data_IF_053566038328
#
_entry.id   IF_053566038328
#
_cell.length_a   1.000
_cell.length_b   1.000
_cell.length_c   1.000
_cell.angle_alpha   90.00
_cell.angle_beta   90.00
_cell.angle_gamma   90.00
#
_symmetry.space_group_name_H-M   'P 1'
#
loop_
_entity.id
_entity.type
_entity.pdbx_description
1 polymer ?
#
# COMPACT_ATOMS: atom_id res chain seq x y z
N UNK A 1 5.74 21.52 -4.85
CA UNK A 1 6.63 19.68 -4.98
C UNK A 1 4.90 19.14 -4.70
N UNK A 2 4.74 18.41 -5.59
CA UNK A 2 3.45 17.33 -5.05
C UNK A 2 4.01 15.58 -5.93
N UNK A 3 3.33 14.99 -4.86
CA UNK A 3 3.63 13.50 -5.39
C UNK A 3 2.68 13.57 -6.59
N UNK A 4 2.99 12.34 -7.80
CA UNK A 4 1.56 12.19 -8.32
C UNK A 4 1.36 9.97 -8.55
N UNK A 5 0.99 9.57 -7.69
CA UNK A 5 0.35 8.08 -7.77
C UNK A 5 -0.23 7.82 -9.45
N UNK A 6 0.25 7.21 -10.26
CA UNK A 6 -0.06 6.52 -11.16
C UNK A 6 -0.35 4.94 -11.95
N UNK A 7 -1.64 5.10 -12.47
CA UNK A 7 -1.72 3.76 -12.31
C UNK A 7 -1.23 3.62 -13.99
N UNK A 8 -1.19 2.52 -14.54
CA UNK A 8 -0.43 1.84 -15.57
C UNK A 8 -1.11 1.26 -16.42
N UNK A 9 -2.32 0.50 -16.72
CA UNK A 9 -3.06 -0.01 -17.58
C UNK A 9 -4.06 0.79 -18.07
N UNK A 10 -4.15 1.08 -19.39
CA UNK A 10 -5.08 2.28 -19.63
C UNK A 10 -5.36 3.99 -19.01
N UNK A 11 -4.36 3.80 -18.44
CA UNK A 11 -3.93 5.16 -17.63
C UNK A 11 -2.12 5.80 -18.74
N UNK A 12 -1.29 5.25 -18.36
CA UNK A 12 0.31 5.35 -18.62
C UNK A 12 0.14 4.77 -20.26
N UNK A 13 -0.28 3.62 -20.11
CA UNK A 13 -0.11 2.31 -21.16
C UNK A 13 -1.65 1.79 -21.84
N UNK A 14 -1.94 2.11 -22.87
CA UNK A 14 -3.06 1.59 -23.49
C UNK A 14 -3.38 -0.30 -23.53
N UNK A 15 -3.83 -0.69 -22.48
CA UNK A 15 -3.67 -1.95 -22.07
C UNK A 15 -5.40 -2.19 -21.30
N UNK A 16 -6.33 -2.97 -22.39
CA UNK A 16 -7.25 -3.23 -21.50
C UNK A 16 -7.18 -4.86 -21.73
N UNK A 17 -7.55 -4.60 -20.18
CA UNK A 17 -7.00 -5.91 -19.35
C UNK A 17 -7.97 -7.04 -19.71
N UNK A 18 -8.99 -6.97 -19.99
CA UNK A 18 -10.30 -7.79 -20.56
C UNK A 18 -9.92 -8.65 -21.82
N UNK A 19 -8.91 -7.74 -23.01
CA UNK A 19 -8.35 -8.40 -24.05
C UNK A 19 -6.72 -9.28 -23.14
N UNK A 20 -6.47 -8.59 -23.00
CA UNK A 20 -4.66 -8.87 -22.07
C UNK A 20 -4.91 -9.66 -21.33
N UNK A 21 -5.91 -10.23 -20.24
CA UNK A 21 -5.40 -11.11 -19.57
C UNK A 21 -5.32 -13.00 -20.41
N UNK A 22 -6.60 -13.07 -21.03
CA UNK A 22 -6.57 -14.12 -21.82
C UNK A 22 -5.17 -14.67 -22.55
N UNK A 23 -4.54 -14.01 -22.95
CA UNK A 23 -3.88 -13.99 -23.68
C UNK A 23 -2.67 -14.37 -22.92
N UNK A 24 -2.10 -13.76 -21.78
CA UNK A 24 -1.31 -14.24 -20.96
C UNK A 24 -1.25 -15.48 -20.33
N UNK A 25 -2.93 -15.39 -19.88
CA UNK A 25 -2.99 -17.00 -19.33
C UNK A 25 -2.72 -18.36 -20.24
N UNK A 26 -3.14 -18.11 -21.47
CA UNK A 26 -2.79 -19.31 -22.64
C UNK A 26 -1.09 -19.04 -22.71
N UNK A 27 -0.28 -18.10 -22.70
CA UNK A 27 0.20 -17.93 -22.89
C UNK A 27 1.56 -18.53 -21.51
N UNK A 28 1.31 -18.10 -20.71
CA UNK A 28 1.93 -18.71 -19.53
C UNK A 28 1.20 -20.39 -19.56
N UNK A 29 -0.20 -20.63 -19.53
CA UNK A 29 0.33 -22.27 -19.79
C UNK A 29 0.37 -23.09 -20.93
N UNK A 30 0.58 -22.41 -21.51
CA UNK A 30 1.40 -23.20 -23.05
C UNK A 30 2.87 -23.17 -22.21
N UNK A 31 3.80 -22.30 -21.88
CA UNK A 31 5.17 -22.54 -20.86
C UNK A 31 5.07 -23.64 -20.34
N UNK A 32 4.39 -23.46 -19.25
CA UNK A 32 4.45 -24.45 -17.69
C UNK A 32 3.11 -25.75 -18.43
N UNK A 33 3.21 -26.33 -19.36
CA UNK A 33 1.89 -27.49 -19.92
C UNK A 33 2.96 -28.89 -19.68
N UNK A 34 4.43 -28.89 -19.76
CA UNK A 34 5.32 -29.64 -19.48
C UNK A 34 5.43 -30.35 -17.61
N UNK A 35 4.67 -29.29 -16.86
CA UNK A 35 4.70 -29.31 -15.35
C UNK A 35 3.20 -29.00 -14.86
N UNK A 36 2.37 -28.90 -16.06
CA UNK A 36 0.96 -28.84 -15.02
C UNK A 36 -0.29 -29.20 -16.38
N UNK A 37 -1.39 -29.40 -16.22
CA UNK A 37 -2.28 -29.57 -17.05
C UNK A 37 -2.76 -27.61 -17.15
N UNK A 38 -2.57 -27.43 -18.72
CA UNK A 38 -3.24 -26.20 -18.54
C UNK A 38 -4.63 -25.74 -18.06
N UNK A 39 -5.42 -26.55 -18.13
CA UNK A 39 -6.87 -26.11 -17.68
C UNK A 39 -6.40 -25.88 -16.10
N UNK A 40 -6.55 -26.85 -15.35
CA UNK A 40 -6.09 -26.88 -13.59
C UNK A 40 -5.19 -25.82 -13.44
N UNK A 41 -4.01 -25.20 -14.44
CA UNK A 41 -3.24 -24.21 -13.99
C UNK A 41 -3.86 -22.85 -14.42
N UNK A 42 -4.32 -22.69 -15.24
CA UNK A 42 -5.93 -21.52 -15.74
C UNK A 42 -6.48 -20.44 -14.10
N UNK A 43 -7.36 -22.24 -13.69
CA UNK A 43 -8.07 -22.29 -12.63
C UNK A 43 -7.65 -22.12 -11.58
N UNK A 44 -6.15 -22.35 -10.96
CA UNK A 44 -5.34 -22.17 -10.04
C UNK A 44 -4.73 -20.82 -9.46
N UNK A 45 -4.39 -20.68 -10.75
CA UNK A 45 -3.84 -19.19 -11.09
C UNK A 45 -4.52 -17.97 -10.71
N UNK A 46 -5.99 -18.11 -11.23
CA UNK A 46 -6.97 -17.13 -11.37
C UNK A 46 -7.56 -16.91 -9.30
N UNK A 47 -7.57 -18.63 -8.91
CA UNK A 47 -7.83 -18.72 -7.54
C UNK A 47 -6.63 -18.02 -6.78
N UNK A 48 -5.42 -18.04 -7.39
CA UNK A 48 -4.67 -17.54 -6.45
C UNK A 48 -4.34 -16.02 -6.80
N UNK A 49 -4.47 -15.58 -7.89
CA UNK A 49 -4.70 -13.96 -7.90
C UNK A 49 -5.89 -13.52 -6.92
N UNK A 50 -7.42 -13.86 -6.95
CA UNK A 50 -8.39 -13.63 -6.30
C UNK A 50 -7.81 -13.86 -4.65
N UNK A 51 -6.94 -14.59 -4.12
CA UNK A 51 -6.02 -14.68 -3.09
C UNK A 51 -5.29 -13.79 -2.38
N UNK A 52 -4.74 -12.92 -3.69
CA UNK A 52 -4.19 -11.25 -3.63
C UNK A 52 -5.10 -10.56 -3.63
N UNK A 53 -5.90 -10.00 -4.31
CA UNK A 53 -7.25 -9.12 -4.40
C UNK A 53 -8.01 -9.16 -2.85
N UNK A 54 -8.03 -10.47 -2.87
CA UNK A 54 -9.07 -10.38 -0.94
C UNK A 54 -8.28 -10.42 0.05
N UNK A 55 -6.77 -9.97 0.20
CA UNK A 55 -6.16 -10.54 1.09
C UNK A 55 -6.45 -8.79 1.96
N UNK A 56 -6.29 -8.88 3.18
CA UNK A 56 -6.62 -8.23 4.64
C UNK A 56 -5.51 -7.91 5.40
N UNK A 57 -4.93 -9.17 5.10
CA UNK A 57 -4.10 -9.17 6.08
C UNK A 57 -2.94 -8.72 6.10
N UNK A 58 -1.76 -7.95 7.22
CA UNK A 58 -0.72 -7.23 6.93
C UNK A 58 0.43 -8.34 6.75
N UNK A 59 0.38 -9.76 7.27
CA UNK A 59 1.16 -10.71 7.86
C UNK A 59 1.98 -11.29 6.49
N UNK A 60 2.03 -11.29 5.58
CA UNK A 60 2.63 -11.47 4.06
C UNK A 60 2.13 -10.52 3.02
N UNK A 61 3.02 -10.83 2.26
CA UNK A 61 2.79 -10.09 0.78
C UNK A 61 1.90 -11.10 -0.24
N UNK A 62 1.69 -10.40 -0.73
CA UNK A 62 1.13 -10.82 -2.04
C UNK A 62 1.66 -11.49 -3.03
N UNK A 63 2.77 -11.68 -2.79
CA UNK A 63 3.78 -13.35 -3.39
C UNK A 63 3.29 -14.55 -2.45
N UNK A 64 3.78 -14.41 -1.10
CA UNK A 64 3.58 -15.66 -0.14
C UNK A 64 2.25 -15.82 -0.45
N UNK A 65 1.01 -14.85 -0.43
CA UNK A 65 -0.14 -15.39 -0.60
C UNK A 65 -0.28 -15.87 -1.74
N UNK A 66 0.30 -15.47 -3.16
CA UNK A 66 -0.10 -16.40 -4.04
C UNK A 66 0.61 -17.83 -4.08
N UNK A 67 2.33 -17.89 -3.92
CA UNK A 67 2.48 -18.91 -3.84
C UNK A 67 1.93 -20.18 -2.79
N UNK A 68 1.20 -19.78 -1.88
CA UNK A 68 0.59 -20.63 -0.85
C UNK A 68 -0.76 -21.08 -1.86
N UNK A 69 -1.46 -20.05 -2.49
CA UNK A 69 -2.45 -20.69 -3.16
C UNK A 69 -2.13 -21.60 -4.40
N UNK A 70 -1.10 -21.07 -5.37
CA UNK A 70 -1.14 -21.46 -6.63
C UNK A 70 -0.22 -22.93 -6.62
N UNK A 71 1.27 -22.76 -6.17
CA UNK A 71 1.46 -24.29 -5.87
C UNK A 71 1.33 -25.51 -5.67
N UNK A 72 0.94 -25.25 -4.12
CA UNK A 72 0.65 -26.60 -3.78
C UNK A 72 -0.72 -27.14 -4.39
N UNK A 73 -1.98 -26.55 -4.50
CA UNK A 73 -3.00 -27.29 -5.59
C UNK A 73 -2.51 -27.97 -6.67
N UNK A 74 -1.38 -27.43 -7.33
CA UNK A 74 -0.69 -28.02 -8.59
C UNK A 74 0.37 -29.16 -8.48
N UNK A 75 0.46 -29.63 -6.63
CA UNK A 75 1.72 -30.26 -7.16
C UNK A 75 3.09 -30.14 -7.29
N UNK A 76 3.38 -28.45 -7.11
CA UNK A 76 4.52 -27.86 -7.61
C UNK A 76 5.10 -27.25 -5.94
N UNK A 77 6.52 -27.40 -6.61
CA UNK A 77 7.45 -26.51 -5.50
C UNK A 77 8.28 -25.50 -6.41
N UNK A 78 7.70 -24.06 -5.59
CA UNK A 78 8.07 -22.77 -6.84
C UNK A 78 9.62 -23.03 -7.40
N UNK A 79 10.77 -23.60 -6.48
CA UNK A 79 11.88 -23.60 -6.97
C UNK A 79 12.10 -24.31 -7.84
N UNK A 80 11.54 -25.55 -8.17
CA UNK A 80 11.66 -26.60 -9.38
C UNK A 80 11.30 -25.79 -10.57
N UNK A 81 10.02 -25.16 -10.64
CA UNK A 81 9.63 -24.47 -11.84
C UNK A 81 10.23 -23.04 -11.93
N UNK A 82 10.88 -22.34 -11.31
CA UNK A 82 11.28 -21.32 -11.40
C UNK A 82 11.72 -20.67 -12.43
N UNK A 83 12.72 -21.67 -13.27
CA UNK A 83 13.56 -21.39 -14.46
C UNK A 83 12.24 -21.48 -16.02
N UNK A 84 11.68 -21.83 -15.66
CA UNK A 84 10.67 -22.14 -16.13
C UNK A 84 9.46 -20.30 -16.41
N UNK A 85 9.15 -20.30 -15.09
CA UNK A 85 8.29 -19.25 -14.75
C UNK A 85 9.55 -17.65 -15.52
N UNK A 86 10.90 -17.51 -15.00
CA UNK A 86 11.90 -16.86 -15.91
C UNK A 86 11.88 -16.97 -16.95
N UNK A 87 12.10 -17.75 -18.13
CA UNK A 87 12.00 -18.07 -19.14
C UNK A 87 10.74 -17.60 -19.87
N UNK A 88 9.34 -17.89 -19.17
CA UNK A 88 8.29 -17.00 -19.70
C UNK A 88 8.12 -15.57 -19.56
N UNK A 89 8.78 -15.34 -18.57
CA UNK A 89 8.81 -13.18 -18.47
C UNK A 89 10.40 -12.67 -19.94
N UNK A 90 11.04 -13.60 -19.81
CA UNK A 90 12.16 -13.17 -20.68
C UNK A 90 11.58 -13.29 -21.84
N UNK A 91 11.01 -14.32 -22.32
CA UNK A 91 11.37 -15.13 -23.69
C UNK A 91 9.26 -14.54 -24.30
N UNK A 92 8.48 -15.14 -23.70
CA UNK A 92 7.21 -15.03 -24.22
C UNK A 92 6.54 -13.68 -23.84
N UNK A 93 6.43 -13.24 -22.67
CA UNK A 93 5.58 -12.11 -21.98
C UNK A 93 6.05 -10.99 -22.77
N UNK A 94 7.12 -10.71 -23.49
CA UNK A 94 7.68 -9.46 -24.36
C UNK A 94 6.54 -9.58 -25.73
N UNK A 95 6.24 -10.39 -25.94
CA UNK A 95 5.57 -11.29 -27.17
C UNK A 95 4.27 -10.28 -27.05
N UNK A 96 3.73 -9.72 -25.84
CA UNK A 96 2.39 -9.76 -25.69
C UNK A 96 2.19 -7.99 -25.67
N UNK A 97 4.04 -7.43 -25.81
CA UNK A 97 3.43 -5.90 -26.23
C UNK A 97 2.89 -5.40 -27.12
N UNK A 98 2.59 -6.65 -28.48
CA UNK A 98 1.40 -5.92 -29.41
C UNK A 98 0.16 -6.04 -29.21
N UNK A 99 -0.06 -6.45 -27.73
CA UNK A 99 -1.52 -6.05 -27.12
C UNK A 99 -1.66 -4.83 -26.79
N UNK A 100 -0.75 -4.04 -26.37
CA UNK A 100 -0.26 -3.07 -25.98
C UNK A 100 -0.57 -1.89 -27.15
N UNK A 101 -1.12 -0.77 -26.20
CA UNK A 101 -0.86 0.54 -27.20
C UNK A 101 0.11 2.10 -26.73
N UNK A 102 0.97 2.40 -27.09
CA UNK A 102 1.91 3.13 -26.71
C UNK A 102 1.17 4.59 -26.63
N UNK A 103 1.05 5.56 -25.59
CA UNK A 103 0.69 6.54 -25.68
C UNK A 103 1.84 7.71 -25.29
N UNK A 104 1.90 8.63 -26.46
CA UNK A 104 2.92 9.91 -26.60
C UNK A 104 2.59 10.76 -25.27
N UNK A 105 1.39 10.75 -24.84
CA UNK A 105 1.12 11.97 -24.17
C UNK A 105 1.22 11.54 -22.95
N UNK A 106 1.51 10.30 -22.17
CA UNK A 106 2.10 9.97 -21.14
C UNK A 106 3.26 10.20 -20.81
N UNK A 107 4.43 9.90 -22.07
CA UNK A 107 5.62 10.42 -22.09
C UNK A 107 5.57 11.70 -21.81
N UNK A 108 5.08 12.55 -22.29
CA UNK A 108 5.18 14.42 -22.31
C UNK A 108 4.59 14.05 -20.94
N UNK A 109 3.65 13.94 -20.10
CA UNK A 109 2.98 14.45 -19.21
C UNK A 109 4.28 14.31 -17.81
N UNK A 110 4.47 13.23 -17.37
CA UNK A 110 5.38 12.52 -17.22
C UNK A 110 6.77 13.52 -16.93
N UNK A 111 7.39 13.64 -18.55
CA UNK A 111 7.99 14.71 -18.00
C UNK A 111 8.30 15.94 -18.01
N UNK A 112 7.43 16.05 -18.16
CA UNK A 112 6.53 17.52 -17.51
C UNK A 112 6.57 17.88 -15.92
N UNK A 113 6.25 16.65 -15.47
CA UNK A 113 5.59 16.27 -13.82
C UNK A 113 7.37 16.55 -13.51
N UNK A 114 8.34 16.02 -13.84
CA UNK A 114 9.76 16.33 -13.48
C UNK A 114 10.32 17.01 -13.86
N UNK A 115 9.83 17.98 -14.87
CA UNK A 115 10.64 19.14 -14.75
C UNK A 115 9.95 20.22 -13.96
N UNK A 116 9.09 20.21 -13.82
CA UNK A 116 8.35 21.02 -12.73
C UNK A 116 8.87 20.97 -11.38
N UNK A 117 10.19 19.89 -11.02
CA UNK A 117 10.04 19.09 -9.65
C UNK A 117 9.14 19.03 -8.92
N UNK A 118 8.08 18.10 -9.58
CA UNK A 118 7.15 17.11 -8.72
C UNK A 118 7.92 15.38 -9.27
N UNK A 119 7.06 14.77 -7.96
CA UNK A 119 7.20 13.73 -8.04
C UNK A 119 6.49 12.68 -8.58
N UNK A 120 6.76 11.72 -9.56
CA UNK A 120 6.06 10.32 -10.29
C UNK A 120 5.99 9.41 -9.51
N UNK A 121 5.10 8.47 -9.45
CA UNK A 121 5.49 7.20 -8.85
C UNK A 121 4.17 6.29 -9.49
N UNK A 122 3.98 4.98 -9.65
CA UNK A 122 3.88 3.77 -10.57
C UNK A 122 3.07 3.50 -9.11
N UNK A 123 1.42 3.80 -9.59
CA UNK A 123 0.52 2.96 -8.50
C UNK A 123 -0.50 1.78 -9.11
N UNK A 124 0.15 1.08 -10.06
CA UNK A 124 -0.73 -0.15 -10.30
C UNK A 124 -0.99 -1.24 -9.59
N UNK A 125 -2.06 -1.68 -9.71
CA UNK A 125 -2.12 -2.69 -8.95
C UNK A 125 -0.89 -4.04 -9.04
N UNK A 126 -0.34 -4.24 -7.97
CA UNK A 126 0.51 -5.27 -7.48
C UNK A 126 0.27 -6.65 -7.43
N UNK A 127 -0.64 -7.13 -9.04
CA UNK A 127 -0.63 -8.11 -8.69
C UNK A 127 0.42 -9.60 -9.71
N UNK A 128 1.55 -8.67 -10.61
CA UNK A 128 2.45 -9.28 -10.96
C UNK A 128 3.86 -9.20 -10.77
N UNK A 129 4.56 -10.03 -11.49
CA UNK A 129 5.88 -10.06 -10.52
C UNK A 129 6.70 -8.48 -11.29
N UNK A 130 7.58 -8.02 -10.47
CA UNK A 130 8.29 -6.65 -10.45
C UNK A 130 8.72 -6.34 -12.05
N UNK A 131 9.35 -7.24 -13.25
CA UNK A 131 9.43 -7.66 -14.17
C UNK A 131 8.39 -7.72 -15.29
N UNK A 132 7.53 -7.91 -14.57
CA UNK A 132 6.28 -7.86 -15.88
C UNK A 132 6.09 -6.43 -15.69
N UNK A 133 6.08 -5.67 -14.54
CA UNK A 133 5.63 -3.91 -14.75
C UNK A 133 6.55 -3.56 -15.14
N UNK A 134 8.12 -3.33 -15.02
CA UNK A 134 8.96 -2.85 -15.47
C UNK A 134 8.86 -3.06 -17.04
N UNK A 135 8.57 -4.17 -17.43
CA UNK A 135 8.50 -4.71 -19.08
C UNK A 135 6.96 -3.78 -19.67
N UNK A 136 6.09 -3.70 -19.35
CA UNK A 136 5.18 -2.92 -19.02
C UNK A 136 4.98 -1.24 -19.18
N UNK A 137 5.65 -0.82 -17.84
CA UNK A 137 7.17 0.64 -17.82
C UNK A 137 7.56 1.05 -19.45
N UNK A 138 8.23 0.09 -19.73
CA UNK A 138 8.99 0.37 -20.91
C UNK A 138 8.68 0.24 -22.18
N UNK A 139 7.32 -0.71 -22.70
CA UNK A 139 6.23 -0.12 -22.84
C UNK A 139 5.39 0.45 -23.54
N UNK A 140 4.89 1.73 -22.41
CA UNK A 140 4.85 2.63 -22.38
C UNK A 140 5.62 3.81 -22.67
N UNK A 141 7.19 3.52 -23.28
CA UNK A 141 8.27 4.40 -23.28
C UNK A 141 8.72 5.24 -21.83
N UNK A 142 8.47 4.36 -20.48
CA UNK A 142 8.61 4.99 -19.56
C UNK A 142 9.61 4.12 -18.73
N UNK A 143 10.48 3.61 -19.44
CA UNK A 143 11.65 3.00 -18.93
C UNK A 143 12.20 3.55 -17.07
N UNK A 144 12.36 2.72 -16.42
CA UNK A 144 12.38 2.73 -14.58
C UNK A 144 14.02 3.38 -14.82
N UNK A 145 14.73 2.87 -16.19
CA UNK A 145 16.22 3.16 -16.41
C UNK A 145 16.19 4.98 -16.16
N UNK A 146 15.22 5.04 -16.80
CA UNK A 146 15.15 6.58 -17.62
C UNK A 146 14.48 7.64 -17.01
N UNK A 147 13.46 6.54 -16.01
CA UNK A 147 12.27 8.07 -15.68
C UNK A 147 12.44 7.28 -14.11
N UNK A 148 13.11 8.85 -13.07
CA UNK A 148 12.84 8.65 -11.35
C UNK A 148 11.67 8.35 -10.62
N UNK A 149 11.23 7.37 -10.55
CA UNK A 149 9.70 6.79 -10.11
C UNK A 149 10.08 6.68 -8.79
N UNK A 150 9.64 7.73 -7.99
CA UNK A 150 9.77 7.36 -6.38
C UNK A 150 9.13 5.64 -6.06
N UNK A 151 8.60 5.17 -6.40
CA UNK A 151 7.94 4.04 -6.40
C UNK A 151 7.21 3.38 -7.96
N UNK A 152 7.72 2.32 -7.39
CA UNK A 152 7.11 0.85 -8.18
C UNK A 152 6.22 -0.34 -7.45
N UNK A 153 5.20 -0.55 -7.18
CA UNK A 153 5.12 -1.53 -6.53
C UNK A 153 5.09 -3.14 -6.90
N UNK A 154 5.26 -3.98 -6.47
CA UNK A 154 5.15 -5.49 -6.94
C UNK A 154 4.39 -6.67 -5.99
N UNK A 155 4.37 -8.02 -6.33
CA UNK A 155 3.49 -8.48 -5.54
C UNK A 155 4.47 -8.89 -4.21
N UNK A 156 5.92 -8.82 -4.74
CA UNK A 156 7.40 -9.02 -4.16
C UNK A 156 7.20 -8.04 -2.87
N UNK A 157 6.46 -6.67 -2.86
CA UNK A 157 6.78 -5.75 -1.87
C UNK A 157 5.77 -5.11 -1.30
N UNK A 158 4.59 -5.78 -1.72
CA UNK A 158 2.94 -4.94 -1.37
C UNK A 158 2.15 -6.62 -0.63
N UNK A 159 1.43 -6.07 0.92
CA UNK A 159 0.39 -7.09 1.18
C UNK A 159 -0.63 -6.23 0.28
N UNK A 160 -1.16 -5.41 -0.20
CA UNK A 160 -2.74 -5.41 -0.62
C UNK A 160 -2.53 -5.08 -1.75
N UNK A 161 -3.72 -4.87 -2.12
CA UNK A 161 -4.58 -5.01 -3.70
C UNK A 161 -5.19 -3.50 -3.83
N UNK A 162 -5.06 -3.09 -4.97
CA UNK A 162 -6.93 -2.16 -5.12
C UNK A 162 -7.98 -3.43 -5.64
N UNK A 163 -9.28 -3.12 -4.62
CA UNK A 163 -9.62 -1.64 -4.35
C UNK A 163 -9.30 -1.18 -2.90
N UNK A 164 -8.47 -2.39 -2.01
CA UNK A 164 -8.39 -2.26 -0.74
C UNK A 164 -7.90 -0.84 -0.72
N UNK A 165 -8.20 -0.05 0.75
CA UNK A 165 -7.51 1.60 0.72
C UNK A 165 -6.35 1.76 1.02
N UNK A 166 -5.64 0.01 1.91
CA UNK A 166 -4.45 -0.15 2.56
C UNK A 166 -3.51 -0.13 1.47
N UNK A 167 -3.78 -0.69 0.15
CA UNK A 167 -2.70 -0.51 -0.84
C UNK A 167 -2.13 1.42 -0.69
N UNK A 168 -3.20 1.98 -1.08
CA UNK A 168 -2.50 2.96 -0.82
C UNK A 168 -1.66 3.31 0.45
N UNK A 169 -2.18 3.25 1.49
CA UNK A 169 -1.74 3.66 2.74
C UNK A 169 -0.16 3.07 3.21
N UNK A 170 -0.22 1.89 2.70
CA UNK A 170 0.97 1.20 2.31
C UNK A 170 1.92 1.73 1.46
N UNK A 171 2.00 1.98 0.51
CA UNK A 171 2.16 3.13 -0.53
C UNK A 171 3.03 3.87 0.07
N UNK A 172 2.28 4.70 0.73
CA UNK A 172 2.64 5.98 1.18
C UNK A 172 3.32 5.85 2.77
N UNK A 173 3.48 4.76 3.40
CA UNK A 173 3.92 4.30 4.46
C UNK A 173 5.19 3.51 4.11
N UNK A 174 5.72 3.01 2.87
CA UNK A 174 6.90 2.60 2.56
C UNK A 174 7.58 4.06 1.76
N UNK A 175 6.96 4.94 1.77
CA UNK A 175 7.50 6.05 1.17
C UNK A 175 8.01 7.10 2.55
N UNK A 176 7.56 6.43 3.53
CA UNK A 176 7.71 7.48 4.87
C UNK A 176 6.85 8.63 5.08
N UNK A 177 5.46 8.25 4.55
CA UNK A 177 4.39 9.04 4.82
C UNK A 177 4.59 10.84 4.47
N UNK A 178 4.83 11.06 2.80
CA UNK A 178 5.31 11.84 2.76
C UNK A 178 4.27 12.93 3.18
N UNK A 179 4.87 14.47 3.14
CA UNK A 179 4.00 15.65 3.75
C UNK A 179 3.72 16.60 3.03
N UNK A 180 4.11 16.09 1.50
CA UNK A 180 3.13 17.13 0.04
C UNK A 180 2.15 16.36 0.00
N UNK A 181 1.49 17.37 -1.02
CA UNK A 181 0.02 17.14 -1.69
C UNK A 181 0.29 15.41 -2.30
N UNK A 182 -0.39 14.62 -2.32
CA UNK A 182 -0.53 13.71 -3.00
C UNK A 182 -2.02 13.15 -4.05
N UNK A 183 -1.54 13.38 -5.62
CA UNK A 183 -2.45 13.12 -6.26
C UNK A 183 -2.63 11.55 -6.99
N UNK A 184 -4.00 11.02 -6.97
CA UNK A 184 -3.85 9.32 -7.17
C UNK A 184 -4.27 9.82 -9.08
N UNK A 185 -3.96 9.12 -9.75
CA UNK A 185 -4.28 9.04 -11.32
C UNK A 185 -4.79 8.32 -11.91
N UNK A 186 -5.67 7.66 -12.27
CA UNK A 186 -5.89 6.52 -13.05
C UNK A 186 -7.36 6.02 -13.81
N UNK A 187 -7.75 5.54 -14.37
CA UNK A 187 -9.02 5.46 -15.10
C UNK A 187 -10.17 4.28 -14.28
N UNK A 188 -9.26 3.86 -14.13
CA UNK A 188 -10.55 2.36 -12.78
C UNK A 188 -11.50 3.58 -11.64
N UNK A 189 -12.85 3.46 -11.86
CA UNK A 189 -13.32 4.21 -10.86
C UNK A 189 -13.68 3.67 -9.23
N UNK A 190 -13.48 2.47 -9.33
CA UNK A 190 -13.56 1.33 -8.05
C UNK A 190 -11.80 0.98 -7.29
N UNK A 191 -10.88 0.82 -8.55
CA UNK A 191 -9.46 0.16 -7.99
C UNK A 191 -8.66 1.78 -7.53
N UNK A 192 -8.64 2.96 -9.13
CA UNK A 192 -8.07 3.68 -8.34
C UNK A 192 -9.05 5.01 -7.31
N UNK A 193 -10.04 5.38 -7.78
CA UNK A 193 -10.29 6.78 -7.76
C UNK A 193 -11.44 6.72 -6.52
N UNK A 194 -11.96 5.44 -6.19
CA UNK A 194 -12.84 5.23 -5.37
C UNK A 194 -11.80 4.55 -3.63
N UNK A 195 -10.74 3.86 -4.18
CA UNK A 195 -10.21 2.87 -3.19
C UNK A 195 -9.57 4.63 -2.72
N UNK A 196 -8.54 5.26 -3.24
CA UNK A 196 -7.49 6.58 -2.79
C UNK A 196 -8.59 7.82 -2.38
N UNK A 197 -9.95 7.70 -2.54
CA UNK A 197 -10.56 8.67 -1.80
C UNK A 197 -11.29 7.94 -0.78
N UNK A 198 -10.85 6.86 -0.45
CA UNK A 198 -11.68 6.46 0.62
C UNK A 198 -10.22 6.26 1.62
N UNK A 199 -8.86 6.16 1.15
CA UNK A 199 -7.81 6.85 1.99
C UNK A 199 -7.79 8.51 2.38
N UNK A 200 -8.68 8.88 1.46
CA UNK A 200 -8.36 10.59 1.52
C UNK A 200 -8.01 11.10 0.34
N UNK A 201 -7.33 10.75 -0.61
CA UNK A 201 -6.16 11.34 -1.07
C UNK A 201 -6.99 12.28 -1.93
N UNK A 202 -6.34 12.88 -2.69
CA UNK A 202 -6.57 13.85 -3.90
C UNK A 202 -7.07 12.97 -5.06
N UNK A 203 -7.50 13.09 -6.19
CA UNK A 203 -7.82 12.41 -7.45
C UNK A 203 -8.07 13.10 -8.66
N UNK A 204 -7.35 12.42 -9.93
CA UNK A 204 -8.24 12.45 -11.06
C UNK A 204 -8.45 11.40 -12.18
N UNK A 205 -9.23 11.65 -12.48
CA UNK A 205 -9.90 10.34 -12.91
C UNK A 205 -9.81 10.69 -14.32
N UNK A 206 -8.99 9.84 -15.09
CA UNK A 206 -8.95 9.64 -16.37
C UNK A 206 -10.00 9.25 -17.26
N UNK A 207 -10.90 9.77 -17.99
CA UNK A 207 -12.32 9.65 -18.52
C UNK A 207 -12.50 10.21 -20.00
N UNK A 208 -12.20 9.78 -20.88
CA UNK A 208 -12.61 10.12 -22.46
C UNK A 208 -14.16 10.06 -22.32
N UNK A 209 -15.10 9.64 -21.88
CA UNK A 209 -16.68 9.41 -22.21
C UNK A 209 -17.23 10.91 -20.86
N UNK A 210 -16.91 11.68 -20.36
CA UNK A 210 -17.32 12.10 -19.99
C UNK A 210 -17.97 11.89 -18.31
N UNK A 211 -18.52 12.76 -17.22
CA UNK A 211 -19.03 12.56 -16.20
C UNK A 211 -20.33 11.63 -15.92
N UNK A 212 -20.85 11.41 -17.00
CA UNK A 212 -22.35 10.64 -16.93
C UNK A 212 -21.45 9.32 -17.06
N UNK A 213 -20.27 8.73 -16.98
CA UNK A 213 -20.00 7.15 -16.22
C UNK A 213 -19.73 7.40 -14.85
N UNK A 214 -19.85 8.35 -14.81
CA UNK A 214 -19.69 8.18 -12.49
C UNK A 214 -21.03 7.46 -12.51
N UNK A 215 -20.37 6.25 -11.76
CA UNK A 215 -21.34 5.71 -11.04
C UNK A 215 -20.38 5.03 -9.51
N UNK A 216 -19.57 5.97 -9.01
CA UNK A 216 -18.88 5.73 -7.52
C UNK A 216 -20.15 6.73 -6.56
N UNK A 217 -19.09 6.46 -5.55
CA UNK A 217 -19.68 7.29 -4.44
C UNK A 217 -19.20 8.73 -4.67
N UNK A 218 -20.16 9.69 -3.92
CA UNK A 218 -20.12 11.00 -3.67
C UNK A 218 -20.06 12.10 -4.81
N UNK A 219 -19.30 12.87 -4.81
CA UNK A 219 -19.39 14.19 -5.76
C UNK A 219 -18.31 13.70 -7.00
N UNK A 220 -18.95 13.67 -8.58
CA UNK A 220 -17.82 13.56 -9.44
C UNK A 220 -16.42 14.18 -8.84
N UNK A 221 -15.63 13.39 -9.16
CA UNK A 221 -14.05 13.99 -9.05
C UNK A 221 -13.65 14.81 -10.18
N UNK A 222 -12.56 15.40 -9.98
CA UNK A 222 -12.14 15.76 -11.05
C UNK A 222 -11.63 14.94 -12.40
N UNK A 223 -11.92 15.23 -13.50
CA UNK A 223 -11.85 13.84 -14.62
C UNK A 223 -11.50 15.17 -15.90
N UNK A 224 -10.87 13.77 -17.45
CA UNK A 224 -10.61 14.54 -18.26
C UNK A 224 -9.44 13.66 -18.64
N UNK A 225 -8.88 14.20 -20.31
CA UNK A 225 -7.92 13.67 -20.45
C UNK A 225 -6.74 13.33 -19.84
N UNK A 226 -5.28 12.75 -19.99
CA UNK A 226 -3.96 12.94 -19.64
C UNK A 226 -3.30 14.46 -19.50
N UNK A 227 -3.44 14.99 -20.65
CA UNK A 227 -3.36 16.14 -20.65
C UNK A 227 -4.05 17.12 -20.09
N UNK A 228 -5.04 16.62 -19.50
CA UNK A 228 -5.67 18.22 -18.24
C UNK A 228 -5.05 18.17 -17.33
N UNK A 229 -4.70 16.98 -16.84
CA UNK A 229 -3.96 16.75 -15.56
C UNK A 229 -3.17 18.04 -14.87
N UNK A 230 -1.98 18.60 -15.72
CA UNK A 230 -1.59 19.33 -15.90
C UNK A 230 -1.88 21.04 -15.11
N UNK A 231 -2.80 21.39 -16.16
CA UNK A 231 -3.96 22.57 -16.37
C UNK A 231 -4.65 22.21 -14.97
N UNK A 232 -6.18 20.78 -14.89
CA UNK A 232 -5.99 21.27 -13.59
C UNK A 232 -5.17 21.47 -12.23
N UNK A 233 -4.26 20.83 -12.18
CA UNK A 233 -3.40 21.04 -11.25
C UNK A 233 -3.10 22.65 -10.76
N UNK A 234 -2.69 22.73 -11.95
CA UNK A 234 -2.53 24.74 -11.73
C UNK A 234 -3.26 25.19 -11.46
N UNK A 235 -4.91 24.87 -11.76
CA UNK A 235 -6.25 25.72 -11.28
C UNK A 235 -6.85 25.71 -9.90
N UNK A 236 -6.87 24.11 -9.40
CA UNK A 236 -6.90 24.05 -8.00
C UNK A 236 -6.12 24.54 -6.84
N UNK A 237 -7.09 25.31 -6.25
CA UNK A 237 -6.56 25.46 -5.03
C UNK A 237 -5.59 24.54 -3.95
N UNK A 238 -4.87 24.80 -3.02
CA UNK A 238 -4.03 23.75 -2.43
C UNK A 238 -4.46 23.00 -1.78
N UNK A 239 -5.72 23.71 -0.99
CA UNK A 239 -6.29 22.62 0.21
C UNK A 239 -7.28 21.43 -0.36
N UNK A 240 -7.45 21.56 -1.68
CA UNK A 240 -7.72 20.37 -2.01
C UNK A 240 -7.33 19.34 -2.83
N UNK A 241 -5.71 19.38 -2.60
CA UNK A 241 -4.75 18.55 -3.14
C UNK A 241 -4.32 18.05 -1.57
N UNK A 242 -4.75 18.46 -0.20
CA UNK A 242 -4.08 17.63 1.05
C UNK A 242 -5.10 16.49 1.30
N UNK A 243 -4.12 15.99 1.97
CA UNK A 243 -4.50 14.25 2.07
C UNK A 243 -5.37 14.73 3.63
N UNK A 244 -6.48 13.54 3.48
CA UNK A 244 -7.21 13.62 5.23
C UNK A 244 -7.27 12.28 5.57
N UNK A 245 -6.40 11.63 6.24
CA UNK A 245 -7.02 10.10 7.29
C UNK A 245 -7.94 10.54 7.72
N UNK A 246 -8.96 10.85 8.03
CA UNK A 246 -9.82 11.21 9.60
C UNK A 246 -10.59 10.53 9.34
N UNK A 247 -11.04 9.75 8.35
CA UNK A 247 -12.62 8.55 8.10
C UNK A 247 -12.00 7.38 8.76
N UNK A 248 -13.32 6.96 9.48
CA UNK A 248 -13.14 5.53 10.09
C UNK A 248 -12.17 4.53 9.03
N UNK A 249 -12.57 4.63 7.34
CA UNK A 249 -11.82 3.55 6.22
C UNK A 249 -10.80 3.97 6.04
N UNK A 250 -10.37 5.04 6.47
CA UNK A 250 -8.63 5.85 6.11
C UNK A 250 -8.16 5.15 7.24
N UNK A 251 -8.02 5.81 8.60
CA UNK A 251 -7.86 5.41 10.00
C UNK A 251 -8.06 3.80 9.69
N UNK A 252 -8.17 2.82 9.63
CA UNK A 252 -8.51 1.56 9.47
C UNK A 252 -7.08 0.91 8.49
N UNK A 253 -7.43 1.94 7.03
CA UNK A 253 -6.55 1.45 6.07
C UNK A 253 -4.94 1.74 6.47
N UNK A 254 -4.24 2.88 7.30
CA UNK A 254 -3.48 3.55 8.08
C UNK A 254 -2.67 2.21 8.79
N UNK A 255 -4.14 1.50 9.82
CA UNK A 255 -3.45 1.11 11.11
C UNK A 255 -3.06 -0.31 10.66
N UNK A 256 -3.40 -0.84 9.48
CA UNK A 256 -3.55 -1.98 8.28
C UNK A 256 -2.20 -2.07 7.85
N UNK A 257 -2.07 -1.06 7.08
CA UNK A 257 -0.66 -0.68 6.38
C UNK A 257 0.66 -0.39 7.27
N UNK A 258 0.44 -0.54 8.69
CA UNK A 258 1.74 -0.04 8.97
C UNK A 258 2.69 -1.18 9.67
N UNK A 259 2.12 -2.37 10.08
CA UNK A 259 2.91 -3.48 10.08
C UNK A 259 3.38 -4.07 8.97
N UNK A 260 2.91 -4.27 7.30
CA UNK A 260 3.13 -4.37 6.45
C UNK A 260 4.27 -3.82 6.00
N UNK A 261 4.34 -2.16 5.88
CA UNK A 261 4.69 -1.11 5.77
C UNK A 261 6.68 -1.53 6.39
N UNK A 262 6.45 -1.57 7.68
CA UNK A 262 7.44 -1.99 8.31
C UNK A 262 8.02 -3.23 8.27
N UNK A 263 7.34 -4.52 7.78
CA UNK A 263 7.68 -5.45 7.25
C UNK A 263 8.90 -5.50 5.69
N UNK A 264 8.42 -4.59 4.91
CA UNK A 264 8.93 -4.64 3.88
C UNK A 264 10.29 -3.31 3.95
N UNK A 265 10.26 -2.43 4.84
CA UNK A 265 11.18 -1.16 5.19
C UNK A 265 12.35 -1.95 5.61
N UNK A 266 11.66 -3.23 6.49
CA UNK A 266 13.05 -4.08 7.44
C UNK A 266 13.58 -5.09 6.83
N UNK A 267 12.77 -5.72 5.54
CA UNK A 267 13.18 -6.85 5.31
C UNK A 267 14.56 -6.89 3.76
N UNK A 268 14.24 -5.76 3.44
CA UNK A 268 15.33 -5.28 2.40
C UNK A 268 16.56 -4.48 2.85
N UNK A 269 17.46 -6.12 2.77
CA UNK A 269 19.05 -5.86 3.15
C UNK A 269 19.35 -6.51 4.43
N UNK A 270 21.01 -6.26 4.33
CA UNK A 270 21.63 -6.57 5.73
C UNK A 270 21.44 -5.40 6.98
N UNK A 271 20.15 -4.80 7.01
CA UNK A 271 20.11 -4.02 7.95
C UNK A 271 20.54 -4.34 9.28
N UNK A 272 21.21 -3.49 10.52
CA UNK A 272 21.32 -3.46 11.43
C UNK A 272 20.29 -2.92 12.03
N UNK A 273 19.24 -3.56 12.75
CA UNK A 273 17.51 -3.04 13.38
C UNK A 273 18.28 -2.63 14.85
N UNK A 274 19.67 -2.92 15.21
CA UNK A 274 19.88 -2.28 16.56
C UNK A 274 20.89 -1.05 16.33
N UNK A 275 21.38 -0.77 14.99
CA UNK A 275 21.98 0.56 14.91
C UNK A 275 21.13 1.93 14.93
N UNK A 276 21.42 2.91 16.08
CA UNK A 276 20.69 4.20 16.15
C UNK A 276 21.45 4.87 15.15
N UNK A 277 20.55 5.86 14.60
CA UNK A 277 20.88 6.46 13.21
C UNK A 277 21.85 7.68 13.75
N UNK A 278 21.37 8.30 15.27
CA UNK A 278 22.70 9.37 16.38
C UNK A 278 22.07 9.23 17.46
N UNK A 279 23.01 9.65 18.33
CA UNK A 279 23.07 9.63 19.86
C UNK A 279 21.71 10.30 20.56
N UNK A 280 21.03 9.27 21.22
CA UNK A 280 20.06 9.64 21.58
C UNK A 280 18.62 9.38 20.43
N UNK A 281 18.84 9.02 19.34
CA UNK A 281 17.88 8.31 18.80
C UNK A 281 17.62 7.28 18.72
N UNK A 282 16.09 6.19 18.51
CA UNK A 282 15.92 4.84 18.34
C UNK A 282 16.62 4.25 17.36
N UNK A 283 17.11 3.14 17.57
CA UNK A 283 16.98 1.94 16.36
C UNK A 283 16.03 1.49 15.60
N UNK A 284 15.98 1.14 14.27
CA UNK A 284 14.51 0.82 14.02
C UNK A 284 13.88 -0.33 14.84
N UNK A 285 14.59 -1.67 15.50
CA UNK A 285 14.96 -2.75 16.18
C UNK A 285 13.75 -1.80 17.22
N UNK A 286 14.50 -0.91 18.04
CA UNK A 286 13.79 0.00 19.29
C UNK A 286 12.40 0.25 19.07
N UNK A 287 12.21 0.97 17.54
CA UNK A 287 10.57 1.60 17.61
C UNK A 287 9.83 0.34 17.27
N UNK A 288 10.50 -0.61 16.74
CA UNK A 288 9.48 -2.05 16.97
C UNK A 288 8.96 -2.49 17.91
N UNK A 289 9.80 -2.20 18.87
CA UNK A 289 9.51 -2.89 19.87
C UNK A 289 8.98 -1.86 20.94
N UNK A 290 8.67 -0.51 20.70
CA UNK A 290 7.60 0.12 21.39
C UNK A 290 6.71 0.16 20.74
N UNK A 291 6.18 -0.04 19.46
CA UNK A 291 4.62 -0.42 18.62
C UNK A 291 4.08 -1.06 19.51
N UNK A 292 5.00 -2.47 19.44
CA UNK A 292 4.26 -3.73 20.23
C UNK A 292 3.71 -3.13 21.17
N UNK A 293 4.41 -2.89 22.24
CA UNK A 293 4.37 -2.61 23.52
C UNK A 293 3.37 -1.93 23.95
N UNK A 294 3.35 -0.65 22.95
CA UNK A 294 1.49 0.40 23.00
C UNK A 294 0.97 0.02 22.91
N UNK A 295 0.73 -0.98 21.42
CA UNK A 295 -0.18 -1.77 21.12
C UNK A 295 -0.82 -2.69 21.95
N UNK A 296 -0.24 -3.54 22.87
CA UNK A 296 -0.74 -4.38 23.66
C UNK A 296 -0.85 -4.44 24.70
N UNK A 297 -0.24 -2.74 25.72
CA UNK A 297 -0.45 -2.35 26.98
C UNK A 297 -1.48 -1.15 27.36
N UNK A 298 -1.09 0.05 26.07
CA UNK A 298 -2.00 1.03 26.46
C UNK A 298 -3.17 1.06 25.15
N UNK A 299 -3.53 0.60 23.70
CA UNK A 299 -4.59 1.13 22.57
C UNK A 299 -5.24 -0.25 22.65
N UNK A 300 -5.01 -1.30 22.55
CA UNK A 300 -6.12 -2.34 22.72
C UNK A 300 -6.71 -2.41 24.26
N UNK A 301 -6.21 -2.31 25.48
CA UNK A 301 -6.98 -2.13 26.09
C UNK A 301 -7.78 -1.26 26.71
N UNK A 302 -7.19 -0.09 26.01
CA UNK A 302 -8.24 1.71 25.91
C UNK A 302 -9.66 1.16 24.90
N UNK A 303 -9.51 1.17 24.08
CA UNK A 303 -10.74 0.33 23.19
C UNK A 303 -11.35 -0.67 23.55
N UNK A 304 -10.98 -2.01 24.50
CA UNK A 304 -11.90 -2.43 25.37
C UNK A 304 -12.89 -1.65 26.24
N UNK A 305 -12.09 -0.98 26.65
CA UNK A 305 -12.35 0.14 28.19
C UNK A 305 -13.46 0.70 27.63
N UNK A 306 -13.08 1.69 26.35
CA UNK A 306 -14.31 1.99 25.94
C UNK A 306 -15.62 1.62 25.17
N UNK A 307 -15.58 0.59 24.80
CA UNK A 307 -16.38 -0.39 24.41
C UNK A 307 -17.03 -0.62 25.83
N UNK A 308 -16.70 -0.89 26.95
CA UNK A 308 -16.81 -1.24 27.71
C UNK A 308 -17.57 -1.15 28.72
N UNK A 309 -17.47 0.08 29.52
CA UNK A 309 -17.24 0.73 30.08
C UNK A 309 -18.35 2.59 29.28
N UNK A 310 -19.54 3.15 30.35
CA UNK A 310 -19.69 4.26 30.24
C UNK A 310 -18.97 5.58 30.24
N UNK A 311 -18.13 6.28 29.29
CA UNK A 311 -17.85 7.04 29.38
C UNK A 311 -16.26 7.37 30.28
N UNK A 312 -15.54 6.09 30.20
CA UNK A 312 -14.23 5.93 31.25
C UNK A 312 -13.19 6.96 31.05
N UNK A 313 -12.42 6.96 32.34
CA UNK A 313 -11.36 7.91 32.22
C UNK A 313 -10.57 6.69 31.68
N UNK A 314 -9.60 7.72 30.94
CA UNK A 314 -8.53 7.03 30.42
C UNK A 314 -6.93 7.66 30.84
N UNK A 315 -6.20 7.14 31.80
CA UNK A 315 -4.94 7.31 32.54
C UNK A 315 -4.08 7.64 31.50
N UNK A 316 -3.32 8.75 31.52
CA UNK A 316 -1.90 8.87 30.95
C UNK A 316 -1.06 8.03 31.18
N UNK A 317 -0.32 7.23 30.10
CA UNK A 317 0.98 6.90 29.76
C UNK A 317 1.89 7.26 29.79
N UNK A 318 3.11 7.34 30.37
CA UNK A 318 4.38 8.04 29.94
C UNK A 318 5.27 6.89 29.09
N UNK A 319 5.72 6.36 27.85
CA UNK A 319 6.13 5.62 27.50
C UNK A 319 7.16 5.69 26.72
N UNK A 320 7.59 7.08 26.97
CA UNK A 320 8.97 7.23 26.36
C UNK A 320 10.30 6.58 27.49
N UNK A 321 10.39 6.38 28.66
CA UNK A 321 11.36 5.80 29.09
C UNK A 321 11.02 4.35 29.16
N UNK A 322 10.40 3.79 28.76
CA UNK A 322 10.10 2.25 27.94
C UNK A 322 11.69 1.88 27.37
N UNK A 323 11.83 2.54 26.55
CA UNK A 323 13.08 1.90 25.11
C UNK A 323 14.32 1.77 26.23
N UNK A 324 14.41 2.46 27.40
CA UNK A 324 15.77 1.95 28.38
C UNK A 324 15.31 1.19 29.55
N UNK A 325 14.04 1.63 30.21
CA UNK A 325 13.68 0.61 31.37
C UNK A 325 13.17 -0.86 30.83
N UNK A 326 13.24 -0.95 29.87
CA UNK A 326 12.84 -2.61 29.14
C UNK A 326 14.44 -2.95 28.28
N UNK A 327 14.35 -2.08 28.28
CA UNK A 327 16.05 -2.60 27.13
C UNK A 327 15.93 -2.72 26.03
N UNK A 328 15.23 -2.17 25.03
CA UNK A 328 14.37 -2.28 23.54
C UNK A 328 15.82 -2.83 22.96
N UNK A 329 17.22 -2.30 23.24
CA UNK A 329 18.36 -2.65 22.53
C UNK A 329 18.79 -3.62 22.48
N UNK A 330 18.44 -4.51 23.47
CA UNK A 330 18.86 -5.79 23.70
C UNK A 330 17.54 -6.50 23.43
N UNK A 331 16.57 -6.47 22.50
CA UNK A 331 15.33 -7.18 21.86
C UNK A 331 15.62 -7.22 20.84
N UNK A 332 14.96 -8.62 20.27
CA UNK A 332 14.71 -9.17 18.68
C UNK A 332 13.44 -7.98 17.95
N UNK A 333 14.44 -6.74 17.16
CA UNK A 333 13.42 -5.91 16.34
C UNK A 333 12.59 -6.73 15.58
N UNK A 334 13.05 -8.19 15.07
CA UNK A 334 12.16 -8.77 13.77
C UNK A 334 11.07 -9.41 14.79
N UNK A 335 11.82 -10.08 15.76
CA UNK A 335 10.30 -10.93 16.76
C UNK A 335 9.62 -9.78 17.41
N UNK A 336 9.64 -8.68 17.77
CA UNK A 336 8.93 -7.51 18.15
C UNK A 336 8.14 -7.16 17.05
N UNK A 337 8.33 -7.19 15.79
CA UNK A 337 7.58 -6.90 14.48
C UNK A 337 6.37 -7.78 14.56
N UNK A 338 6.72 -9.09 14.75
CA UNK A 338 5.84 -10.17 14.45
C UNK A 338 4.78 -10.26 15.60
N UNK A 339 5.20 -10.39 17.02
CA UNK A 339 4.40 -9.75 17.94
C UNK A 339 3.46 -8.40 17.91
N UNK A 340 3.85 -7.13 17.23
CA UNK A 340 3.39 -6.26 17.20
C UNK A 340 2.39 -6.44 15.64
N UNK A 341 2.34 -7.60 15.43
CA UNK A 341 1.94 -7.72 13.43
C UNK A 341 0.37 -8.32 14.19
N UNK A 342 0.55 -9.24 14.97
CA UNK A 342 -0.33 -10.15 15.77
C UNK A 342 -1.29 -9.45 17.12
N UNK A 343 -0.93 -8.19 17.48
CA UNK A 343 -1.54 -7.40 18.46
C UNK A 343 -2.45 -6.22 17.60
N UNK A 344 -1.63 -5.53 16.51
CA UNK A 344 -2.35 -5.14 15.40
C UNK A 344 -3.65 -5.80 15.03
N UNK A 345 -3.36 -7.09 14.17
CA UNK A 345 -4.68 -8.09 14.02
C UNK A 345 -5.41 -7.84 14.68
N UNK A 346 -5.60 -7.92 16.36
CA UNK A 346 -6.38 -8.22 17.52
C UNK A 346 -7.10 -6.53 17.08
N UNK A 347 -6.31 -5.41 17.49
CA UNK A 347 -7.07 -4.05 17.26
C UNK A 347 -7.99 -4.14 15.71
N UNK A 348 -7.63 -4.55 14.65
CA UNK A 348 -7.89 -4.26 13.44
C UNK A 348 -9.44 -5.07 13.84
N UNK A 349 -9.25 -6.44 14.11
CA UNK A 349 -10.35 -7.29 14.11
C UNK A 349 -11.56 -6.06 15.39
N UNK A 350 -11.19 -6.13 15.98
CA UNK A 350 -11.90 -5.56 17.15
C UNK A 350 -12.40 -4.10 16.93
N UNK A 351 -11.46 -3.24 15.97
CA UNK A 351 -12.47 -2.10 15.40
C UNK A 351 -13.48 -2.27 14.17
N UNK A 352 -13.14 -3.71 13.30
CA UNK A 352 -14.16 -3.36 12.02
C UNK A 352 -15.04 -4.68 12.43
N UNK A 353 -15.31 -5.31 13.83
CA UNK A 353 -16.10 -5.45 14.19
C UNK A 353 -17.57 -4.39 15.01
N UNK A 354 -17.15 -2.98 14.98
CA UNK A 354 -18.12 -2.43 15.87
C UNK A 354 -18.73 -1.52 15.08
N UNK A 355 -20.23 -1.57 15.34
CA UNK A 355 -21.12 -0.63 14.40
C UNK A 355 -20.64 0.86 14.22
N UNK A 356 -21.26 1.45 13.43
CA UNK A 356 -20.57 2.65 13.00
C UNK A 356 -21.05 4.00 14.24
N UNK A 357 -22.16 3.37 15.17
CA UNK A 357 -22.42 4.88 15.91
C UNK A 357 -21.15 4.12 17.70
N UNK A 358 -20.52 2.99 17.16
CA UNK A 358 -19.73 2.87 18.48
C UNK A 358 -18.49 3.81 18.22
N UNK A 359 -18.44 4.44 17.33
CA UNK A 359 -16.79 5.14 16.70
C UNK A 359 -17.09 6.61 17.70
N UNK A 360 -18.55 6.72 17.72
CA UNK A 360 -18.96 8.13 18.59
C UNK A 360 -18.90 7.93 20.43
N UNK A 361 -18.75 6.36 20.78
CA UNK A 361 -18.23 6.34 22.63
C UNK A 361 -17.60 7.08 22.70
N UNK A 362 -18.36 8.14 24.04
CA UNK A 362 -17.37 9.21 24.92
C UNK A 362 -16.08 8.39 25.60
N UNK A 363 -15.23 8.53 26.19
CA UNK A 363 -14.37 8.58 27.13
C UNK A 363 -13.61 9.84 27.50
N UNK A 364 -12.66 9.98 28.33
CA UNK A 364 -11.84 11.19 28.70
C UNK A 364 -10.68 10.76 29.27
N UNK A 365 -9.87 11.18 28.01
CA UNK A 365 -8.30 11.35 28.36
C UNK A 365 -7.77 11.84 29.51
N UNK A 366 -6.80 12.11 29.80
CA UNK A 366 -6.01 12.50 31.08
C UNK A 366 -5.15 13.14 30.43
N UNK A 367 -4.37 13.43 28.70
CA UNK A 367 -4.02 14.84 28.67
C UNK A 367 -4.81 15.74 27.36
N UNK A 368 -6.00 14.78 26.74
CA UNK A 368 -6.53 14.84 25.93
C UNK A 368 -8.26 15.57 25.85
N UNK A 369 -8.68 15.65 27.46
CA UNK A 369 -9.65 15.79 27.94
C UNK A 369 -10.82 15.11 27.73
N UNK A 370 -12.14 15.44 27.30
CA UNK A 370 -13.28 14.69 26.95
C UNK A 370 -12.82 14.63 25.28
N UNK A 371 -13.21 13.29 25.07
CA UNK A 371 -12.84 12.44 23.92
C UNK A 371 -13.76 11.41 23.70
N UNK A 372 -13.66 10.76 22.53
CA UNK A 372 -14.73 9.34 21.74
C UNK A 372 -13.81 8.74 21.33
N UNK A 373 -14.44 7.57 20.75
CA UNK A 373 -13.27 6.41 20.09
C UNK A 373 -12.48 7.13 19.06
N UNK A 374 -13.56 7.30 17.85
CA UNK A 374 -12.99 7.84 16.89
C UNK A 374 -11.55 8.81 16.52
N UNK A 375 -11.33 9.48 17.78
CA UNK A 375 -10.16 10.34 18.24
C UNK A 375 -9.31 9.85 18.61
N UNK A 376 -9.68 8.31 19.48
CA UNK A 376 -8.50 7.85 20.30
C UNK A 376 -7.69 6.76 18.90
N UNK A 377 -8.89 6.60 18.15
CA UNK A 377 -8.35 5.64 16.94
C UNK A 377 -7.26 6.40 15.54
N UNK A 378 -7.67 7.84 15.80
CA UNK A 378 -7.01 9.25 15.08
C UNK A 378 -5.55 9.43 15.97
N UNK A 379 -5.47 9.67 17.31
CA UNK A 379 -4.33 9.46 17.91
C UNK A 379 -3.34 8.27 17.05
N UNK A 380 -4.11 6.86 17.56
CA UNK A 380 -3.04 5.64 17.39
C UNK A 380 -2.26 6.10 15.50
N UNK A 381 -3.35 5.95 14.87
CA UNK A 381 -2.80 5.79 13.33
C UNK A 381 -2.15 7.27 13.59
N UNK A 382 -1.83 8.28 14.38
CA UNK A 382 -1.30 9.47 13.86
C UNK A 382 0.09 8.98 14.64
N UNK A 383 0.32 8.49 15.64
CA UNK A 383 1.41 7.59 16.60
C UNK A 383 2.01 6.72 15.65
N UNK A 384 1.55 5.78 14.66
CA UNK A 384 1.75 4.99 13.81
C UNK A 384 2.78 5.71 12.71
N UNK A 385 2.00 6.65 11.43
CA UNK A 385 2.72 7.69 11.09
C UNK A 385 4.18 8.17 11.47
N UNK A 386 4.12 8.17 12.85
CA UNK A 386 5.27 9.55 13.22
C UNK A 386 6.42 8.22 13.46
N UNK A 387 6.05 7.03 13.67
CA UNK A 387 6.91 5.88 14.24
C UNK A 387 7.49 5.08 12.55
N UNK A 388 6.41 4.61 12.09
CA UNK A 388 6.65 4.91 10.27
C UNK A 388 8.20 5.68 9.42
N UNK A 389 7.64 7.23 9.72
CA UNK A 389 8.40 7.64 9.45
C UNK A 389 10.31 7.86 9.91
N UNK A 390 10.21 7.70 11.52
CA UNK A 390 11.09 7.69 12.25
C UNK A 390 12.03 6.32 11.74
N UNK A 391 11.25 5.17 11.38
CA UNK A 391 12.14 4.20 10.66
C UNK A 391 12.47 4.39 9.33
N UNK A 392 11.62 5.43 8.44
CA UNK A 392 12.08 5.01 7.14
C UNK A 392 13.57 6.28 7.08
N UNK A 393 13.43 7.02 7.97
CA UNK A 393 14.26 8.16 8.12
C UNK A 393 15.59 7.49 8.35
N UNK A 394 15.37 6.78 9.96
CA UNK A 394 16.87 5.92 10.31
C UNK A 394 17.50 4.93 9.39
N UNK A 395 16.51 4.00 8.64
CA UNK A 395 17.07 3.21 7.82
C UNK A 395 17.92 4.33 6.76
N UNK A 396 17.22 5.45 5.98
CA UNK A 396 17.79 6.18 5.01
C UNK A 396 19.25 6.89 5.35
N UNK A 397 19.16 7.25 6.86
CA UNK A 397 20.71 7.63 7.22
C UNK A 397 21.56 6.67 7.52
N UNK A 398 21.35 5.03 7.39
CA UNK A 398 22.41 4.03 7.74
C UNK A 398 22.74 3.78 6.70
N UNK A 399 22.00 3.84 5.56
CA UNK A 399 22.15 3.72 3.94
C UNK A 399 23.74 4.27 3.38
#
# INVERSE_FOLDING_TARGET
>A
MTLLLFDLDDTLLGNEMNAFIPVYLQALAKRMATVADPTVLIKTLMYATRQMVENSSPDKTLEEKFDAAFYPPLGLIRSEVQGIIDAFYAEDFPKLRGLTQFRPEAVSVVEQIIQRGDQAAIATNPLFPRTAILQRLDWAGLAAEHVPFTMIPSYETFHFAKPNPAFFAEFLAQLGWPKTPIVMVGNDIELDIGAARQLGLAVFWINHNGASMWNGQGAIPPYGELTDLLPWMDGSEPKHLQTNYTTPNALLAVLRSTPAALATLTHKQEIKLEQRPAEGEWSPGEVLCHLRDVDTEVNLPRLYKVINEQNPFLAGVDTDPWADTRQYCQQDGLQALTDFTLVRLEVLHFLEALPAEDWNRNARHAIFGPTHLHELVNIIAGHDILHVQQVYEALKSLN
#
